data_IF_955198661963
#
_entry.id   IF_955198661963
#
_cell.length_a   1.000
_cell.length_b   1.000
_cell.length_c   1.000
_cell.angle_alpha   90.00
_cell.angle_beta   90.00
_cell.angle_gamma   90.00
#
_symmetry.space_group_name_H-M   'P 1'
#
loop_
_entity.id
_entity.type
_entity.pdbx_description
1 polymer ?
#
# COMPACT_ATOMS: atom_id res chain seq x y z
N UNK A 1 0.73 -6.70 -24.65
CA UNK A 1 0.08 -6.72 -23.60
C UNK A 1 -0.36 -7.74 -22.53
N UNK A 2 0.10 -7.57 -21.56
CA UNK A 2 0.10 -8.59 -20.73
C UNK A 2 -1.42 -9.07 -20.54
N UNK A 3 -2.06 -10.47 -20.42
CA UNK A 3 -3.62 -10.78 -20.58
C UNK A 3 -3.93 -10.99 -18.97
N UNK A 4 -4.30 -9.54 -18.62
CA UNK A 4 -4.86 -10.19 -17.24
C UNK A 4 -6.18 -9.37 -17.35
N UNK A 5 -7.03 -10.38 -16.75
CA UNK A 5 -8.33 -10.03 -16.51
C UNK A 5 -8.93 -9.72 -14.91
N UNK A 6 -9.11 -8.82 -14.95
CA UNK A 6 -10.25 -8.85 -13.59
C UNK A 6 -11.46 -9.91 -13.18
N UNK A 7 -10.80 -10.63 -12.13
CA UNK A 7 -11.50 -11.73 -11.60
C UNK A 7 -11.60 -13.21 -12.94
N UNK A 8 -10.81 -13.20 -13.42
CA UNK A 8 -10.13 -14.02 -14.11
C UNK A 8 -9.14 -15.14 -13.27
N UNK A 9 -8.17 -16.30 -13.99
CA UNK A 9 -8.15 -17.28 -13.07
C UNK A 9 -6.67 -16.12 -12.15
N UNK A 10 -5.91 -15.90 -13.38
CA UNK A 10 -4.47 -15.23 -12.90
C UNK A 10 -4.97 -14.09 -11.63
N UNK A 11 -5.88 -13.37 -11.20
CA UNK A 11 -6.48 -12.34 -10.62
C UNK A 11 -6.87 -13.63 -9.09
N UNK A 12 -7.53 -14.67 -9.45
CA UNK A 12 -8.34 -15.00 -8.32
C UNK A 12 -6.96 -15.98 -7.91
N UNK A 13 -6.20 -16.37 -8.22
CA UNK A 13 -4.64 -17.41 -7.88
C UNK A 13 -4.53 -16.13 -7.13
N UNK A 14 -3.61 -15.11 -7.65
CA UNK A 14 -2.73 -13.93 -6.58
C UNK A 14 -4.03 -13.92 -5.39
N UNK A 15 -4.95 -13.27 -5.24
CA UNK A 15 -6.02 -13.04 -4.29
C UNK A 15 -5.94 -13.52 -3.14
N UNK A 16 -5.64 -15.25 -3.59
CA UNK A 16 -6.18 -16.67 -2.94
C UNK A 16 -4.73 -16.37 -2.29
N UNK A 17 -3.39 -16.64 -3.09
CA UNK A 17 -1.91 -16.49 -2.53
C UNK A 17 -1.74 -15.53 -1.48
N UNK A 18 -2.47 -14.12 -1.52
CA UNK A 18 -2.25 -13.32 -0.58
C UNK A 18 -2.75 -13.14 0.37
N UNK A 19 -4.01 -13.91 0.65
CA UNK A 19 -4.72 -14.17 1.58
C UNK A 19 -4.23 -15.52 2.34
N UNK A 20 -3.80 -16.46 1.84
CA UNK A 20 -3.00 -17.27 2.64
C UNK A 20 -1.83 -17.13 3.09
N UNK A 21 -1.07 -16.76 2.42
CA UNK A 21 0.22 -15.90 2.77
C UNK A 21 0.31 -14.88 4.11
N UNK A 22 -1.14 -14.26 4.27
CA UNK A 22 -1.31 -13.51 5.25
C UNK A 22 -1.83 -13.65 6.30
N UNK A 23 -2.93 -14.84 6.19
CA UNK A 23 -3.11 -15.68 7.40
C UNK A 23 -1.89 -16.37 8.08
N UNK A 24 -1.20 -16.95 6.90
CA UNK A 24 0.11 -18.22 7.48
C UNK A 24 1.24 -17.03 8.51
N UNK A 25 1.44 -16.27 7.98
CA UNK A 25 1.87 -14.58 8.85
C UNK A 25 1.54 -14.44 9.80
N UNK A 26 0.31 -14.48 9.99
CA UNK A 26 -0.46 -14.02 11.20
C UNK A 26 -0.17 -14.93 12.38
N UNK A 27 -0.55 -16.08 11.90
CA UNK A 27 -0.56 -17.21 12.85
C UNK A 27 0.65 -17.62 13.24
N UNK A 28 1.44 -17.10 12.56
CA UNK A 28 3.26 -17.35 12.81
C UNK A 28 3.35 -16.31 14.03
N UNK A 29 2.85 -15.08 13.68
CA UNK A 29 2.98 -13.81 14.76
C UNK A 29 2.09 -14.57 16.02
N UNK A 30 1.14 -14.92 15.67
CA UNK A 30 -0.12 -15.20 17.21
C UNK A 30 0.75 -16.51 17.68
N UNK A 31 1.22 -17.00 17.12
CA UNK A 31 1.89 -18.40 17.79
C UNK A 31 3.54 -18.16 18.25
N UNK A 32 4.25 -17.41 17.92
CA UNK A 32 5.06 -17.05 18.30
C UNK A 32 5.41 -16.39 19.53
N UNK A 33 6.63 -16.49 19.87
CA UNK A 33 6.88 -15.58 21.08
C UNK A 33 7.43 -13.85 20.29
N UNK A 34 6.95 -13.34 21.77
CA UNK A 34 7.43 -11.61 21.49
C UNK A 34 8.71 -11.58 20.47
N UNK A 35 9.63 -12.03 20.56
CA UNK A 35 10.49 -11.49 19.45
C UNK A 35 10.52 -12.28 17.66
N UNK A 36 9.94 -12.82 17.97
CA UNK A 36 8.99 -13.66 16.50
C UNK A 36 8.14 -12.47 15.94
N UNK A 37 7.12 -12.28 16.64
CA UNK A 37 6.07 -11.26 16.58
C UNK A 37 6.97 -9.40 15.96
N UNK A 38 7.88 -9.37 16.66
CA UNK A 38 9.06 -8.24 16.17
C UNK A 38 9.62 -8.40 14.92
N UNK A 39 10.67 -9.69 14.84
CA UNK A 39 11.08 -10.24 13.94
C UNK A 39 10.26 -10.30 12.22
N UNK A 40 8.76 -10.75 12.60
CA UNK A 40 8.02 -10.68 11.42
C UNK A 40 7.76 -9.08 10.90
N UNK A 41 7.39 -8.39 11.98
CA UNK A 41 6.71 -7.06 11.72
C UNK A 41 7.84 -6.30 11.08
N UNK A 42 8.89 -6.57 11.23
CA UNK A 42 10.23 -5.51 11.30
C UNK A 42 10.46 -6.36 9.38
N UNK A 43 10.42 -7.38 9.07
CA UNK A 43 10.25 -8.23 8.06
C UNK A 43 8.98 -7.68 7.24
N UNK A 44 8.34 -7.42 7.35
CA UNK A 44 7.12 -6.60 7.09
C UNK A 44 7.69 -5.25 6.38
N UNK A 45 8.30 -4.89 7.63
CA UNK A 45 8.46 -3.06 7.10
C UNK A 45 9.42 -2.96 6.16
N UNK A 46 10.48 -3.80 6.15
CA UNK A 46 11.20 -3.83 4.93
C UNK A 46 10.89 -4.27 3.58
N UNK A 47 10.37 -5.20 3.56
CA UNK A 47 9.67 -6.03 1.86
C UNK A 47 8.84 -4.75 1.97
N UNK A 48 7.98 -3.88 2.60
CA UNK A 48 7.34 -3.09 1.99
C UNK A 48 8.04 -1.89 1.34
N UNK A 49 9.47 -1.33 2.05
CA UNK A 49 10.14 -0.12 1.28
C UNK A 49 10.77 -0.79 0.21
N UNK A 50 11.32 -2.17 0.55
CA UNK A 50 12.42 -2.64 -0.57
C UNK A 50 11.22 -2.84 -1.76
N UNK A 51 10.46 -3.20 -1.55
CA UNK A 51 9.67 -3.30 -3.26
C UNK A 51 9.24 -1.82 -3.58
N UNK A 52 9.14 -0.84 -2.73
CA UNK A 52 8.73 0.34 -3.30
C UNK A 52 10.12 0.91 -4.01
N UNK A 53 11.04 0.86 -3.43
CA UNK A 53 12.49 1.63 -3.75
C UNK A 53 12.57 0.10 -5.35
N UNK A 54 12.59 -0.97 -5.45
CA UNK A 54 12.45 -1.46 -6.38
C UNK A 54 11.73 -1.13 -7.76
N UNK A 55 10.49 -0.12 -7.63
CA UNK A 55 9.95 0.25 -8.33
C UNK A 55 10.24 1.27 -8.92
N UNK A 56 11.20 2.13 -8.17
CA UNK A 56 11.54 3.64 -8.77
C UNK A 56 12.56 3.08 -9.36
N UNK A 57 14.05 1.92 -8.87
CA UNK A 57 14.56 1.21 -9.46
C UNK A 57 14.27 1.09 -11.20
N UNK A 58 13.58 0.35 -11.06
CA UNK A 58 13.14 0.33 -12.48
C UNK A 58 12.70 1.22 -13.44
N UNK A 59 11.98 2.22 -12.65
CA UNK A 59 11.62 3.67 -13.16
C UNK A 59 12.64 3.98 -13.91
N UNK A 60 13.50 4.19 -12.94
CA UNK A 60 14.66 5.13 -13.48
C UNK A 60 16.14 4.21 -14.50
N UNK A 61 15.86 3.15 -14.55
CA UNK A 61 16.77 2.19 -15.62
C UNK A 61 15.77 2.35 -16.69
N UNK A 62 14.40 2.44 -16.56
CA UNK A 62 13.60 2.77 -18.41
C UNK A 62 13.68 3.73 -18.35
N UNK A 63 13.66 4.75 -17.47
CA UNK A 63 13.89 6.36 -18.02
C UNK A 63 12.65 6.67 -18.14
N UNK A 64 11.59 5.37 -17.37
CA UNK A 64 10.23 6.61 -17.23
C UNK A 64 9.86 7.25 -16.21
N UNK A 65 10.77 7.61 -14.87
CA UNK A 65 11.13 8.14 -13.88
C UNK A 65 10.94 9.55 -13.65
N UNK A 66 9.97 10.57 -13.73
CA UNK A 66 9.82 11.97 -13.80
C UNK A 66 9.49 12.16 -12.10
N UNK A 67 9.93 13.79 -12.10
CA UNK A 67 9.04 14.10 -10.70
C UNK A 67 7.74 14.10 -10.55
N UNK A 68 6.95 14.25 -12.06
CA UNK A 68 5.26 14.37 -11.84
C UNK A 68 5.05 13.54 -11.92
N UNK A 69 5.43 12.06 -11.82
CA UNK A 69 4.76 10.66 -11.81
C UNK A 69 5.33 9.35 -10.63
N UNK A 70 6.75 9.60 -9.95
CA UNK A 70 7.21 9.04 -9.35
C UNK A 70 7.59 9.54 -7.47
N UNK A 71 7.42 10.70 -7.79
CA UNK A 71 7.18 11.42 -5.99
C UNK A 71 6.49 9.95 -5.21
N UNK A 72 6.35 10.06 -4.23
CA UNK A 72 5.74 9.59 -3.55
C UNK A 72 5.08 10.13 -2.58
N UNK A 73 3.51 11.00 -3.36
CA UNK A 73 2.46 11.66 -3.03
C UNK A 73 0.95 10.80 -3.29
N UNK A 74 1.36 9.98 -3.92
CA UNK A 74 0.20 9.05 -4.03
C UNK A 74 -0.35 8.69 -3.03
N UNK A 75 -1.31 8.05 -2.85
CA UNK A 75 -1.39 7.39 -1.20
C UNK A 75 -1.14 6.46 -1.26
N UNK A 76 -1.23 5.58 -2.28
CA UNK A 76 -0.83 4.15 -1.87
C UNK A 76 0.86 4.16 -1.58
N UNK A 77 1.84 4.78 -1.78
CA UNK A 77 3.36 4.82 -1.44
C UNK A 77 3.08 5.71 -0.49
N UNK A 78 2.12 6.79 0.31
CA UNK A 78 2.12 7.24 1.61
C UNK A 78 1.95 6.08 2.52
N UNK A 79 1.18 4.99 2.24
CA UNK A 79 0.50 4.11 3.36
C UNK A 79 1.80 2.52 2.85
N UNK A 80 2.55 3.10 1.85
CA UNK A 80 3.61 1.62 2.41
C UNK A 80 4.52 2.25 3.18
N UNK A 81 5.10 3.39 3.02
CA UNK A 81 5.95 4.14 4.78
C UNK A 81 5.35 4.37 5.73
N UNK A 82 3.74 4.90 5.91
CA UNK A 82 3.38 4.83 6.63
C UNK A 82 2.73 3.32 7.78
N UNK A 83 2.66 2.58 6.50
CA UNK A 83 2.48 1.08 7.28
C UNK A 83 3.93 0.44 7.64
N UNK A 84 4.85 0.92 7.13
CA UNK A 84 6.46 0.40 7.88
C UNK A 84 6.75 1.12 8.76
N UNK A 85 6.20 2.10 8.93
CA UNK A 85 6.76 2.87 10.43
C UNK A 85 5.63 2.29 11.35
N UNK A 86 5.02 2.32 10.97
CA UNK A 86 3.91 1.58 12.33
C UNK A 86 4.17 0.36 12.48
N UNK A 87 4.42 -0.88 11.67
CA UNK A 87 5.24 -1.97 12.66
C UNK A 87 6.44 -1.82 13.12
N UNK A 88 7.08 -0.44 13.06
CA UNK A 88 7.79 -0.66 13.70
C UNK A 88 7.87 0.03 15.08
N UNK A 89 6.83 1.21 15.17
CA UNK A 89 6.90 2.23 16.52
C UNK A 89 5.47 2.03 16.96
N UNK A 90 4.34 1.21 16.28
CA UNK A 90 2.83 0.57 16.92
C UNK A 90 2.26 1.97 17.29
N UNK A 91 2.88 3.38 16.93
CA UNK A 91 2.15 4.80 17.25
C UNK A 91 0.47 4.44 16.74
N UNK A 92 -0.69 4.94 17.78
CA UNK A 92 -1.77 4.43 17.34
C UNK A 92 -2.27 5.14 16.40
N UNK A 93 -1.92 6.85 16.28
CA UNK A 93 -2.39 7.63 15.13
C UNK A 93 -2.05 7.16 13.50
N UNK A 94 -0.89 6.21 13.98
CA UNK A 94 -0.59 5.78 12.68
C UNK A 94 -1.32 4.87 12.34
N UNK A 95 -1.16 3.50 12.98
CA UNK A 95 -1.97 2.72 12.85
C UNK A 95 -3.51 2.90 12.38
N UNK A 96 -3.91 3.69 12.96
CA UNK A 96 -5.65 4.09 12.31
C UNK A 96 -5.47 5.06 11.06
N UNK A 97 -4.74 5.70 10.98
CA UNK A 97 -4.40 6.15 9.31
C UNK A 97 -3.81 5.02 8.47
N UNK A 98 -3.26 3.71 8.81
CA UNK A 98 -2.38 3.31 7.83
C UNK A 98 -4.24 1.97 7.94
N UNK A 99 -4.74 1.77 8.94
CA UNK A 99 -5.62 0.91 8.73
C UNK A 99 -7.18 1.38 8.09
N UNK A 100 -7.00 2.72 8.21
CA UNK A 100 -8.61 3.42 7.38
C UNK A 100 -8.21 3.67 5.82
N UNK A 101 -7.00 3.67 5.67
CA UNK A 101 -6.22 3.30 4.26
C UNK A 101 -6.09 2.49 3.78
N UNK A 102 -5.90 1.59 4.33
CA UNK A 102 -5.83 -0.12 3.47
C UNK A 102 -7.66 -0.31 3.04
N UNK A 103 -8.34 0.49 3.24
CA UNK A 103 -9.50 -0.23 2.72
C UNK A 103 -9.93 0.16 1.20
N UNK A 104 -9.35 1.33 0.91
CA UNK A 104 -9.02 1.89 -0.69
C UNK A 104 -7.72 0.75 -1.26
N UNK A 105 -6.75 0.06 -0.40
CA UNK A 105 -6.14 -0.70 -1.00
C UNK A 105 -6.57 -2.52 -0.94
N UNK A 106 -7.45 -2.64 -0.01
CA UNK A 106 -8.42 -3.79 -0.17
C UNK A 106 -9.26 -3.09 -2.06
N UNK A 107 -9.46 -2.26 -2.06
CA UNK A 107 -10.40 -1.74 -3.12
C UNK A 107 -9.80 -2.20 -5.06
N UNK A 108 -8.19 -1.56 -4.28
CA UNK A 108 -7.29 -1.43 -5.63
C UNK A 108 -6.85 -2.84 -5.90
N UNK A 109 -6.89 -3.84 -5.14
CA UNK A 109 -7.02 -5.37 -4.96
C UNK A 109 -7.80 -6.03 -5.83
N UNK A 110 -9.04 -5.73 -5.12
CA UNK A 110 -10.15 -6.20 -5.46
C UNK A 110 -10.39 -5.85 -7.58
N UNK A 111 -10.31 -4.85 -7.80
CA UNK A 111 -10.94 -3.89 -8.84
C UNK A 111 -9.21 -3.21 -9.32
N UNK A 112 -8.36 -4.07 -9.93
CA UNK A 112 -7.16 -2.88 -10.03
C UNK A 112 -7.05 -2.37 -11.30
N UNK A 113 -6.41 -1.12 -11.62
CA UNK A 113 -6.64 -0.78 -12.98
C UNK A 113 -5.42 -1.20 -13.96
N UNK A 114 -6.30 -2.49 -14.77
CA UNK A 114 -5.31 -3.23 -15.49
C UNK A 114 -4.54 -2.07 -16.64
N UNK A 115 -4.61 -1.46 -17.03
CA UNK A 115 -4.21 -0.50 -18.22
C UNK A 115 -3.02 0.25 -17.90
N UNK A 116 -2.43 0.07 -16.35
CA UNK A 116 -1.45 0.42 -15.76
C UNK A 116 -0.41 -0.53 -15.90
N UNK A 117 -0.60 -1.99 -16.53
CA UNK A 117 -0.02 -3.41 -16.28
C UNK A 117 0.80 -3.24 -17.71
N UNK A 118 1.92 -2.58 -18.06
CA UNK A 118 2.81 -2.27 -19.02
C UNK A 118 3.94 -3.36 -18.89
N UNK A 119 4.31 -4.42 -17.41
CA UNK A 119 5.18 -4.82 -17.64
C UNK A 119 4.90 -6.17 -16.70
N UNK A 120 5.20 -7.09 -16.68
CA UNK A 120 5.25 -8.44 -15.27
C UNK A 120 5.30 -8.21 -14.11
N UNK A 121 6.84 -7.06 -14.25
CA UNK A 121 7.56 -6.62 -13.09
C UNK A 121 6.16 -5.63 -12.70
N UNK A 122 5.56 -4.92 -13.18
CA UNK A 122 4.12 -4.13 -12.67
C UNK A 122 3.25 -4.52 -11.75
N UNK A 123 2.73 -5.53 -12.40
CA UNK A 123 1.94 -6.79 -11.69
C UNK A 123 2.15 -7.17 -10.69
N UNK A 124 3.02 -7.51 -10.53
CA UNK A 124 3.42 -8.19 -9.60
C UNK A 124 3.75 -7.49 -8.33
N UNK A 125 4.21 -5.94 -8.62
CA UNK A 125 4.75 -5.24 -7.51
C UNK A 125 3.34 -4.40 -6.75
N UNK A 126 2.25 -4.19 -8.28
CA UNK A 126 1.13 -3.50 -7.83
C UNK A 126 0.40 -4.29 -6.79
N UNK A 127 0.57 -6.16 -6.75
CA UNK A 127 0.04 -6.88 -5.67
C UNK A 127 0.63 -7.19 -4.25
N UNK A 128 2.01 -7.07 -5.08
CA UNK A 128 2.74 -7.06 -3.79
C UNK A 128 2.59 -5.77 -2.50
N UNK A 129 2.64 -4.90 -3.01
CA UNK A 129 2.61 -3.33 -2.75
C UNK A 129 1.24 -3.29 -1.84
N UNK A 130 0.15 -3.29 -2.29
CA UNK A 130 -1.32 -3.45 -1.86
C UNK A 130 -1.68 -4.46 -1.13
N UNK A 131 -1.10 -5.62 -1.00
CA UNK A 131 -1.13 -6.85 -0.47
C UNK A 131 -0.06 -6.66 0.54
N UNK A 132 0.99 -5.98 1.36
CA UNK A 132 1.45 -5.66 1.97
C UNK A 132 1.02 -4.79 2.77
N UNK A 133 0.36 -3.63 2.60
CA UNK A 133 -0.19 -2.91 3.15
C UNK A 133 -1.41 -3.06 4.13
N UNK A 134 -1.92 -4.33 3.53
CA UNK A 134 -3.47 -4.93 4.21
C UNK A 134 -2.66 -5.67 5.07
N UNK A 135 -1.52 -6.40 4.67
CA UNK A 135 -0.98 -7.97 5.67
C UNK A 135 -0.67 -6.99 6.86
N UNK A 136 0.24 -6.00 6.68
CA UNK A 136 1.07 -5.30 7.80
C UNK A 136 -0.15 -4.36 8.81
N UNK A 137 -1.64 -3.65 7.88
CA UNK A 137 -2.52 -3.29 9.06
C UNK A 137 -3.13 -5.03 10.21
N UNK A 138 -3.44 -5.95 8.87
CA UNK A 138 -3.66 -6.96 9.88
C UNK A 138 -3.09 -7.65 11.00
N UNK A 139 -1.43 -7.62 10.63
CA UNK A 139 -0.72 -7.83 11.23
C UNK A 139 -0.79 -6.91 12.80
N UNK A 140 -0.72 -5.33 12.66
CA UNK A 140 -1.00 -4.63 13.66
C UNK A 140 -2.26 -5.03 14.60
N UNK A 141 -3.61 -5.23 13.93
CA UNK A 141 -4.59 -5.46 14.16
C UNK A 141 -4.61 -6.89 15.15
N UNK A 142 -4.11 -7.95 14.43
CA UNK A 142 -4.65 -9.75 15.06
C UNK A 142 -3.51 -10.01 15.82
N UNK A 143 -2.29 -9.61 15.79
CA UNK A 143 -0.66 -9.80 16.41
C UNK A 143 -0.53 -8.96 17.94
N UNK A 144 -0.50 -7.56 17.48
CA UNK A 144 -0.47 -6.67 17.93
C UNK A 144 -1.71 -6.14 19.15
N UNK A 145 -2.69 -6.62 18.42
CA UNK A 145 -4.26 -6.22 19.59
C UNK A 145 -4.78 -4.74 19.21
N UNK A 146 -3.90 -4.09 17.94
CA UNK A 146 -4.44 -2.84 17.86
C UNK A 146 -5.73 -2.54 17.31
N UNK A 147 -6.87 -1.38 17.82
CA UNK A 147 -8.10 -1.90 17.41
C UNK A 147 -8.35 -0.04 16.77
N UNK A 148 -9.03 -0.57 15.73
CA UNK A 148 -9.75 0.85 15.08
C UNK A 148 -10.39 1.58 15.78
N UNK A 149 -10.67 2.80 16.37
CA UNK A 149 -11.42 3.54 16.50
C UNK A 149 -12.29 4.76 15.94
N UNK A 150 -13.72 4.68 16.12
CA UNK A 150 -14.58 6.39 15.83
C UNK A 150 -13.88 7.55 15.36
N UNK A 151 -12.97 7.98 17.00
CA UNK A 151 -11.94 8.90 17.11
C UNK A 151 -11.35 8.96 16.37
N UNK A 152 -10.01 7.99 15.98
CA UNK A 152 -9.29 7.50 14.29
C UNK A 152 -9.84 7.81 13.63
N UNK A 153 -11.39 7.52 13.47
CA UNK A 153 -11.43 7.86 12.03
C UNK A 153 -11.56 9.74 11.42
N UNK A 154 -12.05 9.89 12.72
CA UNK A 154 -12.21 11.48 12.37
C UNK A 154 -10.41 11.88 12.50
N UNK A 155 -9.74 11.65 13.03
CA UNK A 155 -8.55 12.18 13.01
C UNK A 155 -8.13 11.66 11.59
N UNK A 156 -8.61 10.66 11.09
CA UNK A 156 -7.68 10.01 9.98
C UNK A 156 -8.46 10.83 8.86
N UNK A 157 -10.11 11.27 8.62
CA UNK A 157 -10.49 12.18 7.70
C UNK A 157 -9.38 13.60 7.75
N UNK A 158 -9.19 14.11 9.05
CA UNK A 158 -8.26 15.00 9.04
C UNK A 158 -7.05 15.37 8.22
N UNK A 159 -6.81 14.01 8.77
CA UNK A 159 -5.26 13.36 8.10
C UNK A 159 -4.79 13.39 6.58
N UNK A 160 -6.37 12.79 6.03
CA UNK A 160 -6.82 12.89 4.18
C UNK A 160 -7.16 14.07 4.02
N UNK A 161 -7.34 14.75 4.02
CA UNK A 161 -7.55 16.56 4.09
C UNK A 161 -6.27 16.85 3.72
N UNK A 162 -5.54 17.43 4.66
CA UNK A 162 -4.51 17.55 5.05
C UNK A 162 -3.42 17.18 3.56
N UNK A 163 -3.33 15.90 3.86
CA UNK A 163 -2.60 15.00 2.46
C UNK A 163 -3.27 15.38 1.12
N UNK A 164 -4.21 15.52 1.19
CA UNK A 164 -4.69 15.71 -0.30
C UNK A 164 -4.53 17.17 -0.78
N UNK A 165 -4.92 17.91 0.39
CA UNK A 165 -4.41 19.58 0.13
C UNK A 165 -3.11 19.82 -0.40
N UNK A 166 -2.09 18.73 0.53
CA UNK A 166 -0.80 19.14 0.05
C UNK A 166 -0.12 18.48 -1.10
N UNK A 167 -0.90 17.10 -1.42
CA UNK A 167 -1.13 16.65 -3.22
C UNK A 167 -1.23 17.60 -4.44
N UNK A 168 -2.45 18.33 -3.66
CA UNK A 168 -2.68 19.37 -4.66
C UNK A 168 -1.67 20.18 -4.66
N UNK A 169 -1.43 20.87 -3.47
CA UNK A 169 -0.13 22.25 -3.77
C UNK A 169 1.30 21.35 -4.71
N UNK A 170 1.38 20.21 -4.52
CA UNK A 170 2.53 19.50 -5.22
C UNK A 170 1.79 19.84 -6.66
N UNK A 171 1.11 19.30 -6.99
CA UNK A 171 0.73 19.44 -8.55
C UNK A 171 0.66 20.48 -9.29
N UNK A 172 -0.20 21.56 -8.35
CA UNK A 172 -0.06 22.91 -8.89
C UNK A 172 1.59 23.51 -9.52
N UNK A 173 2.36 23.25 -8.52
CA UNK A 173 3.98 23.43 -8.23
C UNK A 173 5.08 22.90 -9.08
N UNK A 174 4.58 21.70 -9.97
CA UNK A 174 5.40 21.06 -10.43
C UNK A 174 4.65 20.63 -12.05
N UNK A 175 3.37 20.71 -11.80
CA UNK A 175 2.77 20.47 -12.85
C UNK A 175 2.05 18.51 -13.13
N UNK A 176 1.85 18.34 -12.37
CA UNK A 176 1.76 17.25 -12.26
C UNK A 176 0.36 16.48 -11.70
N UNK A 177 -0.10 15.32 -11.41
CA UNK A 177 -1.60 14.54 -11.18
C UNK A 177 -1.36 13.53 -10.23
N UNK A 178 -0.99 13.72 -9.17
CA UNK A 178 -0.94 13.08 -7.97
C UNK A 178 -2.39 12.41 -7.39
N UNK A 179 -2.46 11.77 -6.89
CA UNK A 179 -3.91 11.39 -6.63
C UNK A 179 -5.18 11.48 -7.65
N UNK A 180 -4.87 12.11 -9.15
CA UNK A 180 -6.09 11.92 -9.50
C UNK A 180 -6.52 13.30 -9.52
N UNK A 181 -6.15 14.70 -8.52
CA UNK A 181 -6.79 15.50 -8.56
C UNK A 181 -7.20 16.65 -9.50
N UNK A 182 -6.11 16.37 -10.62
CA UNK A 182 -6.32 17.61 -11.56
C UNK A 182 -7.10 16.64 -12.89
N UNK A 183 -6.71 15.52 -13.12
CA UNK A 183 -7.24 14.96 -14.37
C UNK A 183 -7.79 13.65 -13.82
N UNK A 184 -8.46 12.90 -14.50
CA UNK A 184 -8.92 11.90 -14.72
C UNK A 184 -7.91 10.53 -14.91
N UNK A 185 -7.64 9.82 -14.20
CA UNK A 185 -6.74 8.67 -14.86
C UNK A 185 -7.02 8.32 -16.26
N UNK A 186 -6.01 8.20 -17.26
CA UNK A 186 -5.85 7.37 -18.42
C UNK A 186 -7.10 5.75 -18.54
N UNK A 187 -8.12 5.60 -18.86
CA UNK A 187 -8.51 4.20 -19.11
C UNK A 187 -9.76 4.44 -18.31
N UNK A 188 -10.46 5.37 -18.01
CA UNK A 188 -11.89 5.30 -17.17
C UNK A 188 -12.89 6.10 -18.14
#
# INVERSE_FOLDING_TARGET
>A
MINFTTFGEDHLAVLISLALTSALIIMAGKRGTPETKDIIAKGLAVTLIVQEMAMHVEAAITGLWTIQTYLPVHMCSLSIYLTGYALWTRRDMIFQTCYYWSIGAVHALATPNIESFFSPFRVVQFFTSHGLIVMGVLYLTFVYNMKATWHGLHLVLGITIAVTAFAGFVNWLIDANYMFLCEKPVGE
#
